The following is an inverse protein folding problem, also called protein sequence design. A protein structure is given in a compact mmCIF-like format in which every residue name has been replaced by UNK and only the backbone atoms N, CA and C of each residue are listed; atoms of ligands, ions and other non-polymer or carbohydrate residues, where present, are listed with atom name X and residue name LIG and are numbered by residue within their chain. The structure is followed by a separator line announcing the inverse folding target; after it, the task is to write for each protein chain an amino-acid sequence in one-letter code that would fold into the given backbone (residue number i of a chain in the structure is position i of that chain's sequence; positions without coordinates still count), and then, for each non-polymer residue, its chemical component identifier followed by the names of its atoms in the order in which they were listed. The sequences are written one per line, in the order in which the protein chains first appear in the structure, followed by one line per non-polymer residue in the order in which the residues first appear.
data_IF_723349854540
#
_entry.id   IF_723349854540
#
_cell.length_a   1.000
_cell.length_b   1.000
_cell.length_c   1.000
_cell.angle_alpha   90.00
_cell.angle_beta   90.00
_cell.angle_gamma   90.00
#
_symmetry.space_group_name_H-M   'P 1'
#
loop_
_entity.id
_entity.type
_entity.pdbx_description
1 polymer ?
#
# COMPACT_ATOMS: atom_id res chain seq x y z
N UNK A 1 11.80 2.76 -6.45
CA UNK A 1 11.95 2.60 -5.81
C UNK A 1 10.08 3.90 -5.84
N UNK A 2 9.39 3.86 -5.08
CA UNK A 2 8.65 4.80 -4.72
C UNK A 2 8.87 5.87 -3.68
N UNK A 3 8.52 6.74 -3.80
CA UNK A 3 9.29 7.84 -2.53
C UNK A 3 8.19 8.08 -1.32
N UNK A 4 8.76 8.05 -0.24
CA UNK A 4 8.21 8.49 1.09
C UNK A 4 6.93 10.00 0.53
N UNK A 5 5.54 9.84 0.97
CA UNK A 5 4.78 10.25 0.89
C UNK A 5 3.84 10.14 -0.44
N UNK A 6 3.93 9.23 -1.21
CA UNK A 6 3.71 9.10 -2.74
C UNK A 6 2.76 7.94 -2.54
N UNK A 7 2.09 8.02 -3.43
CA UNK A 7 0.98 6.88 -4.07
C UNK A 7 1.56 5.48 -4.51
N UNK A 8 1.08 4.34 -3.84
CA UNK A 8 1.35 3.15 -4.44
C UNK A 8 -0.01 2.49 -4.06
N UNK A 9 -0.11 1.40 -5.48
CA UNK A 9 -0.98 0.66 -5.52
C UNK A 9 -0.71 -0.80 -5.29
N UNK A 10 -1.10 -1.41 -4.47
CA UNK A 10 -1.37 -2.95 -4.25
C UNK A 10 -0.85 -3.51 -5.65
N UNK A 11 -0.50 -4.81 -6.28
CA UNK A 11 -0.43 -5.22 -7.24
C UNK A 11 -1.07 -6.94 -6.84
N UNK A 12 -0.99 -7.51 -5.39
CA UNK A 12 -1.57 -8.61 -5.21
C UNK A 12 -2.82 -8.04 -3.96
N UNK A 13 -3.36 -9.69 -3.58
CA UNK A 13 -4.40 -9.59 -2.67
C UNK A 13 -3.56 -9.85 -1.62
N UNK A 14 -4.02 -9.17 -0.14
CA UNK A 14 -3.80 -9.24 1.00
C UNK A 14 -4.92 -9.42 2.01
N UNK A 15 -5.49 -10.98 2.08
CA UNK A 15 -6.79 -11.17 2.62
C UNK A 15 -6.97 -11.08 4.55
N UNK A 16 -5.58 -11.41 5.07
CA UNK A 16 -5.16 -10.94 5.94
C UNK A 16 -5.23 -9.80 6.70
N UNK A 17 -4.99 -8.75 5.94
CA UNK A 17 -5.31 -7.86 5.64
C UNK A 17 -6.61 -6.70 5.48
N UNK A 18 -7.53 -7.63 5.15
CA UNK A 18 -8.65 -7.04 4.47
C UNK A 18 -8.52 -6.13 3.05
N UNK A 19 -7.41 -6.33 2.13
CA UNK A 19 -6.47 -5.74 1.30
C UNK A 19 -6.82 -6.54 -0.57
N UNK A 20 -6.94 -5.78 -1.40
CA UNK A 20 -7.14 -6.46 -2.80
C UNK A 20 -6.41 -5.56 -3.58
N UNK A 21 -5.81 -6.15 -4.32
CA UNK A 21 -5.02 -5.45 -5.36
C UNK A 21 -5.89 -4.64 -6.22
N UNK A 22 -5.13 -3.43 -6.13
CA UNK A 22 -5.58 -2.07 -6.71
C UNK A 22 -5.80 -1.08 -5.77
N UNK A 23 -6.02 -2.07 -4.45
CA UNK A 23 -5.97 -0.93 -3.25
C UNK A 23 -5.03 0.55 -3.24
N UNK A 24 -5.31 1.52 -2.99
CA UNK A 24 -4.11 2.42 -2.78
C UNK A 24 -4.19 2.70 -1.64
N UNK A 25 -2.75 3.03 -1.17
CA UNK A 25 -1.97 3.56 -0.06
C UNK A 25 -1.06 4.86 -0.37
N UNK A 26 -0.65 5.45 0.83
CA UNK A 26 0.37 6.28 0.93
C UNK A 26 1.68 5.54 1.73
N UNK A 27 2.80 5.82 0.73
CA UNK A 27 4.22 5.38 1.49
C UNK A 27 4.50 6.16 2.65
N UNK A 28 4.12 5.68 3.82
CA UNK A 28 4.66 6.32 5.21
C UNK A 28 5.70 6.08 5.58
N UNK A 29 6.91 4.91 5.48
CA UNK A 29 8.10 4.58 5.18
C UNK A 29 8.26 3.60 4.59
N UNK A 30 9.87 3.63 4.10
CA UNK A 30 10.55 2.74 3.18
C UNK A 30 11.15 1.77 4.22
N UNK A 31 11.06 0.80 4.08
CA UNK A 31 12.27 -0.28 4.37
C UNK A 31 13.41 -0.42 4.10
N UNK A 32 14.68 -0.18 4.47
CA UNK A 32 15.66 0.34 3.58
C UNK A 32 16.57 -1.08 4.25
N UNK A 33 16.99 -2.32 3.51
CA UNK A 33 17.60 -3.16 3.51
C UNK A 33 18.69 -2.61 4.74
N UNK A 34 18.94 -2.55 6.25
CA UNK A 34 19.89 -2.59 7.52
C UNK A 34 20.57 -3.77 7.81
N UNK A 35 20.76 -4.40 6.80
CA UNK A 35 21.24 -6.31 6.95
C UNK A 35 21.51 -7.53 5.83
N UNK A 36 21.34 -8.35 6.21
CA UNK A 36 20.70 -9.52 5.57
C UNK A 36 19.55 -9.95 5.65
N UNK A 37 18.91 -9.84 6.77
CA UNK A 37 17.87 -10.13 6.60
C UNK A 37 16.53 -9.47 6.99
N UNK A 38 17.08 -7.91 7.07
CA UNK A 38 15.68 -7.39 6.28
C UNK A 38 15.05 -6.64 5.15
N UNK A 39 14.26 -7.46 5.03
CA UNK A 39 13.10 -6.99 3.42
C UNK A 39 13.13 -5.83 3.21
N UNK A 40 13.00 -5.60 1.95
CA UNK A 40 12.96 -4.12 1.23
C UNK A 40 11.40 -4.18 0.88
N UNK A 41 10.90 -2.99 1.13
CA UNK A 41 9.62 -2.94 1.20
C UNK A 41 9.09 -1.50 2.08
N UNK A 42 8.00 -1.36 2.33
CA UNK A 42 7.24 -0.07 2.07
C UNK A 42 5.88 -0.33 3.23
N UNK A 43 6.03 0.43 3.97
CA UNK A 43 5.02 0.82 5.27
C UNK A 43 3.94 1.71 4.31
N UNK A 44 2.81 1.31 4.24
CA UNK A 44 1.65 2.07 3.77
C UNK A 44 0.44 2.91 4.68
N UNK A 45 -0.24 3.44 4.65
CA UNK A 45 -1.00 3.98 5.19
C UNK A 45 -2.14 4.16 4.16
N UNK A 46 -3.51 3.34 4.37
CA UNK A 46 -4.44 3.02 3.64
C UNK A 46 -5.61 4.18 4.17
N UNK A 47 -6.36 4.48 3.38
CA UNK A 47 -7.65 5.23 3.56
C UNK A 47 -8.74 5.21 2.92
N UNK A 48 -9.62 5.49 3.46
CA UNK A 48 -11.27 5.12 3.23
C UNK A 48 -11.38 6.42 1.57
N UNK A 49 -12.34 6.64 1.09
CA UNK A 49 -12.46 8.08 0.04
C UNK A 49 -12.64 9.35 0.71
N UNK A 50 -13.42 9.21 2.05
CA UNK A 50 -13.68 10.42 2.61
C UNK A 50 -12.39 10.80 3.78
N UNK A 51 -11.51 10.05 3.74
CA UNK A 51 -10.14 10.45 4.27
C UNK A 51 -9.83 9.80 5.65
N UNK A 52 -10.37 9.12 6.12
CA UNK A 52 -10.39 7.79 7.49
C UNK A 52 -9.43 7.00 7.00
N UNK A 53 -8.13 7.11 8.00
CA UNK A 53 -7.22 6.03 8.17
C UNK A 53 -7.77 4.63 8.44
N UNK A 54 -7.83 3.65 7.20
CA UNK A 54 -8.43 2.16 7.40
C UNK A 54 -7.12 1.29 8.47
N UNK A 55 -5.66 1.76 8.10
CA UNK A 55 -4.36 1.59 8.74
C UNK A 55 -3.44 1.16 8.42
N UNK A 56 -2.39 0.82 8.76
CA UNK A 56 -1.24 0.65 8.11
C UNK A 56 -0.65 -0.96 8.01
N UNK A 57 0.31 -0.79 6.82
CA UNK A 57 0.38 -2.48 6.08
C UNK A 57 1.87 -2.40 5.54
N UNK A 58 2.87 -2.93 6.30
CA UNK A 58 4.03 -3.21 5.64
C UNK A 58 4.25 -4.56 4.40
N UNK A 59 4.66 -4.08 3.67
CA UNK A 59 4.31 -4.58 2.63
C UNK A 59 5.49 -5.25 1.60
N UNK A 60 6.13 -5.74 1.57
CA UNK A 60 7.49 -6.10 0.52
C UNK A 60 7.71 -5.51 -1.16
N UNK A 61 8.42 -4.73 -1.40
CA UNK A 61 8.49 -4.24 -2.61
C UNK A 61 8.12 -4.42 -3.95
N UNK A 62 7.87 -6.05 -3.83
CA UNK A 62 7.58 -6.33 -5.01
C UNK A 62 5.76 -6.61 -5.25
N UNK A 63 5.25 -6.29 -4.31
CA UNK A 63 3.78 -5.55 -3.78
C UNK A 63 3.16 -4.94 -4.01
N UNK A 64 3.88 -3.84 -4.80
CA UNK A 64 3.71 -2.70 -4.69
C UNK A 64 3.90 -1.96 -6.18
N UNK A 65 3.45 -1.43 -6.92
CA UNK A 65 3.90 -0.26 -8.14
C UNK A 65 3.66 1.46 -7.69
N UNK A 66 3.82 2.23 -8.55
CA UNK A 66 3.60 3.57 -8.50
C UNK A 66 2.82 3.94 -9.33
N UNK A 67 1.90 4.72 -8.75
CA UNK A 67 0.63 5.39 -9.64
C UNK A 67 1.50 5.68 -10.84
N UNK A 68 0.37 5.76 -12.24
CA UNK A 68 0.73 6.51 -13.58
C UNK A 68 -0.81 6.70 -14.10
N UNK A 69 -0.68 7.24 -15.13
CA UNK A 69 -1.59 8.47 -15.76
C UNK A 69 -2.52 7.30 -16.46
N UNK A 70 -2.78 6.12 -16.10
CA UNK A 70 -3.37 4.76 -16.94
C UNK A 70 -4.44 4.60 -15.61
N UNK A 71 -4.25 4.63 -14.23
CA UNK A 71 -4.79 4.58 -13.11
C UNK A 71 -6.03 5.49 -13.07
N UNK A 72 -7.23 4.64 -12.45
CA UNK A 72 -8.78 5.17 -12.06
C UNK A 72 -9.27 4.90 -11.23
N UNK A 73 -9.36 5.27 -10.11
CA UNK A 73 -9.88 4.92 -8.95
C UNK A 73 -11.67 4.30 -9.04
N UNK A 74 -11.11 3.55 -8.09
CA UNK A 74 -12.60 2.47 -7.72
C UNK A 74 -12.74 2.18 -6.82
N UNK A 75 -14.34 2.42 -6.13
CA UNK A 75 -14.66 2.27 -5.05
C UNK A 75 -14.96 1.32 -4.49
N UNK A 76 -14.90 0.78 -3.54
CA UNK A 76 -15.04 -0.89 -2.67
C UNK A 76 -15.65 -0.52 -1.19
N UNK A 77 -16.84 -1.03 -0.84
CA UNK A 77 -16.90 -1.07 0.91
C UNK A 77 -15.61 -1.45 1.41
N UNK A 78 -14.93 -1.04 2.90
CA UNK A 78 -13.81 -1.39 3.36
C UNK A 78 -14.67 -2.65 4.27
N UNK A 79 -13.87 -3.63 4.02
CA UNK A 79 -14.60 -5.17 5.16
C UNK A 79 -14.94 -4.61 6.38
N UNK A 80 -15.53 -5.45 6.92
CA UNK A 80 -16.36 -5.10 8.10
C UNK A 80 -15.41 -5.59 9.25
N UNK A 81 -15.23 -5.57 10.37
CA UNK A 81 -15.01 -5.73 11.51
C UNK A 81 -15.20 -7.13 12.25
#
# INVERSE_FOLDING_TARGET
MIAEHAYAVLTRDMPEHGLASGDVGVVIHIHRQSGKDEPIGYMLELFTVDGRSIGEVSVPADAVRAVNDNDRVQVRPVAAE
#
